data_IF_390841547320
#
_entry.id   IF_390841547320
#
_cell.length_a   1.000
_cell.length_b   1.000
_cell.length_c   1.000
_cell.angle_alpha   90.00
_cell.angle_beta   90.00
_cell.angle_gamma   90.00
#
_symmetry.space_group_name_H-M   'P 1'
#
loop_
_entity.id
_entity.type
_entity.pdbx_description
1 polymer ?
#
# COMPACT_ATOMS: atom_id res chain seq x y z
N UNK A 1 -4.86 4.65 -11.42
CA UNK A 1 -4.15 5.84 -12.26
C UNK A 1 -4.21 6.94 -11.17
N UNK A 2 -4.79 7.18 -10.08
CA UNK A 2 -4.63 8.13 -8.94
C UNK A 2 -3.57 8.12 -8.01
N UNK A 3 -3.05 6.85 -7.58
CA UNK A 3 -1.90 6.55 -6.97
C UNK A 3 -0.63 7.11 -7.78
N UNK A 4 -0.82 7.43 -8.76
CA UNK A 4 0.32 7.72 -9.28
C UNK A 4 0.32 9.58 -9.83
N UNK A 5 -1.10 9.87 -9.81
CA UNK A 5 -1.45 11.36 -9.90
C UNK A 5 -1.23 11.69 -8.27
N UNK A 6 -1.19 11.17 -7.26
CA UNK A 6 -0.79 11.52 -5.98
C UNK A 6 0.60 11.83 -5.31
N UNK A 7 1.54 10.99 -6.19
CA UNK A 7 2.75 10.82 -6.03
C UNK A 7 3.39 12.25 -6.67
N UNK A 8 2.46 13.11 -7.25
CA UNK A 8 3.31 14.47 -7.87
C UNK A 8 3.41 15.29 -6.25
N UNK A 9 2.64 14.89 -5.52
CA UNK A 9 2.76 15.96 -4.26
C UNK A 9 3.47 14.51 -2.75
N UNK A 10 4.97 14.69 -2.95
CA UNK A 10 5.48 13.74 -2.21
C UNK A 10 5.27 14.44 -0.30
N UNK A 11 5.05 14.87 -0.11
CA UNK A 11 4.46 15.22 1.40
C UNK A 11 3.12 14.44 1.23
N UNK A 12 2.22 13.91 1.03
CA UNK A 12 1.30 13.03 0.99
C UNK A 12 1.34 11.76 1.69
N UNK A 13 0.63 11.44 2.58
CA UNK A 13 0.30 10.24 2.97
C UNK A 13 -0.98 9.88 2.54
N UNK A 14 -0.71 8.57 1.84
CA UNK A 14 -1.88 7.97 1.41
C UNK A 14 -2.05 6.87 1.38
N UNK A 15 -2.90 5.91 1.36
CA UNK A 15 -3.48 4.46 0.48
C UNK A 15 -4.46 4.82 -0.24
N UNK A 16 -4.43 3.95 -1.31
CA UNK A 16 -5.82 3.86 -2.41
C UNK A 16 -5.51 2.32 -2.59
N UNK A 17 -6.90 2.04 -2.88
CA UNK A 17 -7.20 0.11 -2.96
C UNK A 17 -8.07 0.25 -4.34
N UNK A 18 -7.53 -0.57 -5.18
CA UNK A 18 -8.49 -0.61 -6.56
C UNK A 18 -8.89 -2.16 -6.64
N UNK A 19 -10.93 -1.67 -6.25
CA UNK A 19 -10.83 -3.18 -6.86
C UNK A 19 -10.95 -4.13 -7.91
N UNK A 20 -10.50 -5.50 -8.02
CA UNK A 20 -10.31 -6.28 -9.13
C UNK A 20 -11.28 -5.86 -10.30
N UNK A 21 -10.89 -6.44 -11.48
CA UNK A 21 -11.72 -6.48 -12.72
C UNK A 21 -11.30 -7.50 -13.65
N UNK A 22 -11.75 -7.57 -14.82
CA UNK A 22 -11.77 -8.48 -15.74
C UNK A 22 -10.62 -8.98 -15.63
N UNK A 23 -9.45 -10.39 -15.37
CA UNK A 23 -8.47 -10.44 -15.66
C UNK A 23 -7.43 -9.40 -14.78
N UNK A 24 -8.03 -9.44 -13.88
CA UNK A 24 -6.70 -8.01 -13.46
C UNK A 24 -7.51 -8.16 -11.79
N UNK A 25 -6.01 -8.70 -10.91
CA UNK A 25 -6.20 -8.86 -9.05
C UNK A 25 -6.26 -7.14 -8.84
N UNK A 26 -6.99 -7.20 -7.73
CA UNK A 26 -7.21 -6.06 -7.02
C UNK A 26 -5.82 -5.35 -6.43
N UNK A 27 -5.90 -4.02 -6.10
CA UNK A 27 -4.14 -3.61 -6.19
C UNK A 27 -4.59 -2.78 -4.68
N UNK A 28 -3.66 -2.68 -3.95
CA UNK A 28 -3.21 -1.56 -2.68
C UNK A 28 -2.11 -0.84 -3.54
N UNK A 29 -2.09 0.32 -3.06
CA UNK A 29 -0.92 1.46 -3.08
C UNK A 29 -1.00 2.48 -1.74
N UNK A 30 0.36 1.85 -1.28
CA UNK A 30 0.57 2.97 0.27
C UNK A 30 1.71 3.96 0.02
N UNK A 31 1.31 4.72 0.40
CA UNK A 31 3.14 6.28 0.21
C UNK A 31 2.97 6.90 1.33
N UNK A 32 4.21 6.71 1.78
CA UNK A 32 4.90 7.34 3.03
C UNK A 32 6.25 7.82 2.58
N UNK A 33 6.10 9.36 2.73
CA UNK A 33 7.68 10.14 2.14
C UNK A 33 9.01 9.91 2.94
N UNK A 34 9.41 8.91 3.56
CA UNK A 34 9.71 8.71 4.17
C UNK A 34 10.40 7.02 3.70
N UNK A 35 9.05 7.07 3.03
CA UNK A 35 9.24 5.35 2.81
C UNK A 35 9.13 5.18 1.49
N UNK A 36 8.36 6.02 0.73
CA UNK A 36 8.63 5.70 -0.58
C UNK A 36 7.16 5.51 -0.82
N UNK A 37 6.83 4.63 -2.57
CA UNK A 37 5.89 4.30 -2.58
C UNK A 37 5.74 2.38 -2.61
N UNK A 38 4.42 1.81 -1.85
CA UNK A 38 4.28 0.17 -1.99
C UNK A 38 3.13 0.42 -2.65
N UNK A 39 3.41 -1.44 -2.85
CA UNK A 39 2.09 -1.47 -3.58
C UNK A 39 2.01 -3.31 -4.00
N UNK A 40 0.90 -3.55 -3.42
CA UNK A 40 0.64 -5.32 -3.48
C UNK A 40 -0.83 -5.79 -4.05
N UNK A 41 -1.05 -7.12 -4.31
CA UNK A 41 -2.29 -7.38 -5.18
C UNK A 41 -3.11 -7.45 -4.08
N UNK A 42 -4.04 -7.68 -3.77
CA UNK A 42 -5.59 -7.65 -2.89
C UNK A 42 -6.10 -8.61 -3.00
N UNK A 43 -6.47 -9.73 -2.00
CA UNK A 43 -8.09 -10.70 -2.23
C UNK A 43 -8.74 -10.20 -2.02
N UNK A 44 -10.13 -10.82 -2.44
CA UNK A 44 -11.85 -9.90 -2.45
C UNK A 44 -11.72 -9.52 -0.95
N UNK A 45 -11.28 -9.97 0.16
CA UNK A 45 -11.59 -9.62 1.31
C UNK A 45 -10.64 -8.50 2.28
N UNK A 46 -9.78 -8.32 1.32
CA UNK A 46 -8.51 -6.86 1.19
C UNK A 46 -7.48 -7.57 2.03
N UNK A 47 -6.72 -8.84 1.87
CA UNK A 47 -5.34 -9.50 2.71
C UNK A 47 -4.28 -9.38 0.91
N UNK A 48 -3.10 -8.75 2.08
CA UNK A 48 -2.18 -8.96 0.90
C UNK A 48 -1.81 -10.13 0.06
N UNK A 49 -1.65 -10.56 -0.92
CA UNK A 49 -1.42 -11.57 -1.76
C UNK A 49 0.25 -11.22 -1.92
N UNK A 50 0.76 -12.55 -1.87
CA UNK A 50 2.11 -12.64 -1.96
C UNK A 50 1.91 -13.84 -2.80
N UNK A 51 2.46 -13.55 -4.27
CA UNK A 51 2.83 -14.75 -5.34
C UNK A 51 3.60 -16.03 -4.86
N UNK A 52 3.64 -16.76 -5.56
CA UNK A 52 4.45 -18.03 -5.59
C UNK A 52 5.82 -17.82 -5.85
N UNK A 53 5.81 -16.81 -7.43
CA UNK A 53 6.98 -16.56 -7.84
C UNK A 53 7.67 -15.78 -6.60
N UNK A 54 7.35 -14.56 -5.76
CA UNK A 54 8.18 -13.85 -4.92
C UNK A 54 8.65 -14.69 -3.91
N UNK A 55 7.26 -15.92 -3.10
CA UNK A 55 7.66 -16.82 -2.27
C UNK A 55 8.93 -17.67 -2.69
N UNK A 56 9.18 -18.14 -3.96
CA UNK A 56 10.32 -18.88 -3.89
C UNK A 56 11.57 -17.53 -3.96
N UNK A 57 11.73 -16.35 -4.97
CA UNK A 57 12.94 -15.69 -4.65
C UNK A 57 13.18 -15.33 -3.33
N UNK A 58 11.88 -15.52 -2.21
CA UNK A 58 12.50 -15.38 -0.77
C UNK A 58 12.99 -16.29 -0.23
N UNK A 59 13.27 -17.23 -0.94
CA UNK A 59 13.58 -18.74 -0.44
C UNK A 59 14.66 -18.82 -1.15
N UNK A 60 15.20 -18.26 -2.06
CA UNK A 60 16.58 -18.24 -2.34
C UNK A 60 17.43 -16.78 -1.48
N UNK A 61 16.90 -16.42 -0.78
CA UNK A 61 17.85 -15.27 -0.24
C UNK A 61 17.97 -15.75 1.06
N UNK A 62 18.80 -14.81 1.49
CA UNK A 62 19.56 -15.37 2.90
C UNK A 62 18.50 -15.35 4.23
N UNK A 63 18.96 -16.17 4.74
CA UNK A 63 18.07 -17.02 5.69
C UNK A 63 17.98 -16.20 7.09
N UNK A 64 18.33 -15.06 6.82
CA UNK A 64 18.91 -14.20 8.08
C UNK A 64 18.01 -12.99 7.88
N UNK A 65 17.56 -12.90 6.60
CA UNK A 65 16.54 -11.76 6.15
C UNK A 65 14.80 -12.18 5.41
N UNK A 66 14.81 -13.08 6.06
CA UNK A 66 13.29 -13.69 5.96
C UNK A 66 12.33 -12.44 6.08
N UNK A 67 12.39 -12.79 7.53
CA UNK A 67 11.24 -12.17 8.27
C UNK A 67 10.92 -10.40 7.24
N UNK A 68 12.08 -9.88 7.48
CA UNK A 68 12.50 -8.44 7.18
C UNK A 68 12.00 -7.85 5.75
N UNK A 69 12.19 -9.14 4.81
CA UNK A 69 11.77 -9.03 3.09
C UNK A 69 10.01 -9.74 3.47
N UNK A 70 9.84 -10.45 4.18
CA UNK A 70 8.53 -10.86 4.20
C UNK A 70 7.50 -9.28 4.36
N UNK A 71 8.09 -8.66 6.10
CA UNK A 71 7.40 -7.43 5.86
C UNK A 71 7.40 -6.16 5.16
N UNK A 72 8.81 -6.52 4.23
CA UNK A 72 8.58 -5.81 3.00
C UNK A 72 7.77 -6.02 1.82
N UNK A 73 7.66 -7.38 1.47
CA UNK A 73 6.50 -7.59 0.51
C UNK A 73 5.26 -7.71 1.16
N UNK A 74 4.45 -7.67 2.76
CA UNK A 74 3.33 -7.27 3.26
C UNK A 74 3.08 -5.98 2.83
N UNK A 75 4.57 -4.76 3.27
CA UNK A 75 4.10 -3.48 3.28
C UNK A 75 3.91 -2.90 4.53
N UNK A 76 4.42 -3.91 5.86
CA UNK A 76 3.88 -3.46 7.24
C UNK A 76 4.28 -2.03 7.92
N UNK A 77 5.98 -1.86 7.60
CA UNK A 77 6.28 -0.29 7.52
C UNK A 77 5.48 0.67 6.93
N UNK A 78 4.48 0.42 5.72
CA UNK A 78 3.19 1.30 5.48
C UNK A 78 2.12 1.18 6.42
N UNK A 79 1.65 -0.07 6.54
CA UNK A 79 0.67 -0.25 7.36
C UNK A 79 0.77 1.05 8.75
N UNK A 80 1.91 0.87 9.61
CA UNK A 80 2.29 1.08 10.61
C UNK A 80 2.23 2.72 10.47
N UNK A 81 2.70 2.92 9.48
CA UNK A 81 2.70 4.26 9.08
C UNK A 81 1.51 5.48 8.73
N UNK A 82 0.08 4.32 8.20
CA UNK A 82 -1.00 4.82 7.83
C UNK A 82 -1.75 4.55 8.83
N UNK A 83 -1.46 3.72 9.59
CA UNK A 83 -2.43 3.48 10.81
C UNK A 83 -3.36 4.69 11.84
N UNK A 84 -2.22 5.02 12.10
CA UNK A 84 -2.82 6.64 12.80
C UNK A 84 -3.70 7.30 11.96
N UNK A 85 -4.01 7.24 10.58
CA UNK A 85 -5.02 8.02 9.74
C UNK A 85 -6.21 7.61 9.38
N UNK A 86 -6.34 5.49 9.78
CA UNK A 86 -7.58 5.05 9.47
C UNK A 86 -8.75 5.26 10.78
N UNK A 87 -7.96 5.73 11.89
CA UNK A 87 -9.56 5.73 13.10
C UNK A 87 -9.67 7.14 12.75
N UNK A 88 -10.00 7.78 11.65
CA UNK A 88 -11.11 9.48 11.57
C UNK A 88 -11.88 9.25 11.44
N UNK A 89 -12.68 8.03 11.66
CA UNK A 89 -14.00 7.80 10.93
C UNK A 89 -15.27 8.64 11.73
N UNK A 90 -15.23 9.46 13.14
CA UNK A 90 -15.50 9.97 13.76
C UNK A 90 -15.16 10.92 14.12
N UNK A 91 -15.29 12.32 13.50
CA UNK A 91 -15.10 13.46 13.59
C UNK A 91 -13.70 14.33 13.08
N UNK A 92 -13.03 13.49 12.42
CA UNK A 92 -11.66 13.80 11.59
C UNK A 92 -12.26 14.65 10.35
N UNK A 93 -12.06 16.79 10.43
CA UNK A 93 -12.31 17.17 9.46
C UNK A 93 -12.06 16.78 8.16
N UNK A 94 -12.99 16.10 7.26
CA UNK A 94 -13.00 15.97 5.63
C UNK A 94 -12.41 17.22 4.96
N UNK A 95 -11.27 17.37 4.51
CA UNK A 95 -10.63 18.87 4.02
C UNK A 95 -11.14 17.86 2.68
N UNK A 96 -12.02 17.98 2.05
CA UNK A 96 -12.32 17.84 -0.12
C UNK A 96 -11.42 18.87 -0.19
N UNK A 97 -10.19 18.31 -0.73
CA UNK A 97 -9.63 19.11 -2.11
C UNK A 97 -10.37 19.31 -3.46
N UNK A 98 -10.73 20.91 -3.50
CA UNK A 98 -11.59 21.33 -4.55
C UNK A 98 -10.32 21.94 -5.52
N UNK A 99 -10.20 21.14 -6.32
CA UNK A 99 -9.62 21.80 -7.72
C UNK A 99 -10.20 23.57 -7.87
N UNK A 100 -9.42 24.45 -7.61
CA UNK A 100 -9.64 26.34 -8.36
C UNK A 100 -9.24 25.95 -9.95
N UNK A 101 -10.15 25.70 -10.88
CA UNK A 101 -9.89 26.34 -12.17
C UNK A 101 -10.45 28.07 -12.30
#
# INVERSE_FOLDING_TARGET
RLANALRSWPVLRFEVTEDPSEGVDGQRFSHVPQLGMWSGSTSANGDIMVSEMRLRGLMESDPGSITSELDNMLGTAWDDALEPYRSGGDGAEVTWLRGVG
#
